data_IF_515177296787
#
_entry.id   IF_515177296787
#
_cell.length_a   1.000
_cell.length_b   1.000
_cell.length_c   1.000
_cell.angle_alpha   90.00
_cell.angle_beta   90.00
_cell.angle_gamma   90.00
#
_symmetry.space_group_name_H-M   'P 1'
#
loop_
_entity.id
_entity.type
_entity.pdbx_description
1 polymer ?
#
# COMPACT_ATOMS: atom_id res chain seq x y z
N UNK A 1 -21.17 9.97 53.18
CA UNK A 1 -22.29 9.86 51.97
C UNK A 1 -21.31 9.81 50.42
N UNK A 2 -21.53 8.60 50.40
CA UNK A 2 -21.93 7.70 49.52
C UNK A 2 -21.86 7.99 48.00
N UNK A 3 -21.04 8.35 46.97
CA UNK A 3 -19.88 6.88 46.41
C UNK A 3 -20.89 6.49 45.34
N UNK A 4 -20.73 7.32 44.22
CA UNK A 4 -20.95 6.65 43.20
C UNK A 4 -20.05 6.65 41.93
N UNK A 5 -19.56 4.93 41.77
CA UNK A 5 -18.54 4.44 41.12
C UNK A 5 -19.13 4.27 39.46
N UNK A 6 -19.05 5.05 38.73
CA UNK A 6 -19.55 4.55 37.10
C UNK A 6 -18.86 3.88 36.26
N UNK A 7 -19.46 2.42 36.39
CA UNK A 7 -19.71 1.19 35.65
C UNK A 7 -18.86 1.44 34.42
N UNK A 8 -17.58 1.24 33.83
CA UNK A 8 -17.15 1.01 32.55
C UNK A 8 -17.74 -0.22 31.96
N UNK A 9 -18.60 0.43 30.67
CA UNK A 9 -19.16 -0.32 29.73
C UNK A 9 -17.74 -1.50 28.91
N UNK A 10 -17.40 -2.57 29.15
CA UNK A 10 -16.55 -3.54 28.56
C UNK A 10 -17.27 -4.00 27.47
N UNK A 11 -17.07 -3.47 25.87
CA UNK A 11 -17.51 -3.87 24.65
C UNK A 11 -17.47 -5.49 24.43
N UNK A 12 -18.35 -6.59 24.56
CA UNK A 12 -18.07 -7.89 24.42
C UNK A 12 -17.57 -8.07 23.11
N UNK A 13 -16.69 -9.36 22.57
CA UNK A 13 -15.58 -9.68 21.45
C UNK A 13 -16.96 -10.12 20.75
N UNK A 14 -16.88 -9.64 19.34
CA UNK A 14 -17.75 -10.50 18.03
C UNK A 14 -16.95 -11.29 18.01
N UNK A 15 -17.84 -12.44 18.24
CA UNK A 15 -18.37 -14.15 17.86
C UNK A 15 -18.47 -13.67 16.29
N UNK A 16 -17.89 -14.71 15.37
CA UNK A 16 -17.95 -15.23 13.91
C UNK A 16 -19.30 -16.21 14.49
N UNK A 17 -20.13 -15.84 13.22
CA UNK A 17 -21.07 -16.90 13.07
C UNK A 17 -20.63 -17.77 12.29
N UNK A 18 -20.21 -19.47 12.49
CA UNK A 18 -19.69 -20.81 11.32
C UNK A 18 -20.57 -20.41 10.28
N UNK A 19 -22.19 -20.12 10.24
CA UNK A 19 -22.33 -20.12 8.82
C UNK A 19 -22.29 -19.43 7.88
N UNK A 20 -21.56 -18.35 7.89
CA UNK A 20 -20.98 -17.32 6.82
C UNK A 20 -19.74 -17.60 6.19
N UNK A 21 -20.08 -18.89 6.45
CA UNK A 21 -18.27 -19.64 5.74
C UNK A 21 -19.44 -20.61 4.56
N UNK A 22 -18.35 -20.45 3.72
CA UNK A 22 -19.16 -21.48 2.00
C UNK A 22 -19.94 -20.97 0.93
N UNK A 23 -20.34 -19.87 0.38
CA UNK A 23 -20.85 -20.21 -0.50
C UNK A 23 -19.64 -19.73 -2.08
N UNK A 24 -19.62 -20.78 -2.76
CA UNK A 24 -18.93 -20.83 -3.47
C UNK A 24 -19.26 -19.87 -4.65
N UNK A 25 -20.99 -19.66 -4.53
CA UNK A 25 -21.61 -18.86 -6.02
C UNK A 25 -21.03 -17.53 -5.57
N UNK A 26 -20.70 -16.48 -4.33
CA UNK A 26 -20.07 -15.61 -4.16
C UNK A 26 -18.93 -15.34 -4.93
N UNK A 27 -18.07 -16.00 -5.19
CA UNK A 27 -16.77 -16.20 -5.49
C UNK A 27 -17.11 -16.28 -6.65
N UNK A 28 -18.05 -16.55 -7.58
CA UNK A 28 -18.17 -16.36 -9.33
C UNK A 28 -18.38 -15.25 -9.69
N UNK A 29 -19.54 -14.85 -9.00
CA UNK A 29 -20.06 -13.46 -9.17
C UNK A 29 -19.45 -12.32 -8.94
N UNK A 30 -18.27 -12.39 -8.69
CA UNK A 30 -16.88 -11.71 -8.19
C UNK A 30 -16.25 -11.45 -9.33
N UNK A 31 -15.85 -12.76 -9.51
CA UNK A 31 -15.34 -12.97 -11.16
C UNK A 31 -15.32 -12.56 -12.06
N UNK A 32 -16.79 -12.43 -12.49
CA UNK A 32 -17.13 -11.64 -13.95
C UNK A 32 -17.59 -10.46 -14.00
N UNK A 33 -16.85 -9.80 -12.49
CA UNK A 33 -17.47 -8.06 -12.69
C UNK A 33 -15.43 -7.60 -12.42
N UNK A 34 -14.91 -8.74 -12.58
CA UNK A 34 -13.11 -7.96 -12.64
C UNK A 34 -12.68 -7.68 -13.94
N UNK A 35 -12.29 -6.36 -14.19
CA UNK A 35 -11.53 -6.53 -15.77
C UNK A 35 -10.47 -6.66 -15.63
N UNK A 36 -9.85 -7.55 -16.54
CA UNK A 36 -8.36 -7.74 -17.05
C UNK A 36 -7.35 -6.99 -17.53
N UNK A 37 -6.55 -6.25 -16.97
CA UNK A 37 -5.80 -5.96 -17.70
C UNK A 37 -3.98 -6.67 -17.87
N UNK A 38 -3.93 -6.67 -19.37
CA UNK A 38 -2.67 -7.55 -20.13
C UNK A 38 -2.13 -6.14 -20.43
N UNK A 39 -1.08 -6.31 -19.47
CA UNK A 39 -0.11 -5.41 -19.39
C UNK A 39 1.46 -6.72 -19.87
N UNK A 40 2.32 -6.42 -21.25
CA UNK A 40 2.76 -7.44 -21.73
C UNK A 40 3.93 -7.65 -20.33
N UNK A 41 4.23 -8.95 -20.41
CA UNK A 41 5.43 -8.61 -19.55
C UNK A 41 6.65 -8.25 -20.43
N UNK A 42 7.03 -7.34 -19.86
CA UNK A 42 8.39 -6.67 -20.56
C UNK A 42 9.71 -7.27 -19.64
N UNK A 43 9.95 -7.95 -20.62
CA UNK A 43 10.97 -9.01 -19.65
C UNK A 43 12.49 -8.41 -19.30
N UNK A 44 12.31 -7.67 -18.35
CA UNK A 44 13.36 -6.43 -17.72
C UNK A 44 14.22 -6.90 -16.72
N UNK A 45 14.09 -8.14 -16.28
CA UNK A 45 14.52 -8.75 -15.42
C UNK A 45 15.78 -9.86 -15.53
N UNK A 46 17.01 -9.41 -15.68
CA UNK A 46 17.94 -10.49 -15.79
C UNK A 46 17.97 -11.59 -14.54
N UNK A 47 18.31 -12.61 -14.47
CA UNK A 47 18.17 -14.08 -13.36
C UNK A 47 18.79 -13.31 -12.27
N UNK A 48 20.08 -12.25 -12.34
CA UNK A 48 20.50 -11.42 -11.24
C UNK A 48 19.80 -10.59 -10.47
N UNK A 49 18.89 -10.42 -11.18
CA UNK A 49 18.10 -9.11 -10.67
C UNK A 49 16.68 -10.34 -9.22
N UNK A 50 16.78 -11.65 -9.19
CA UNK A 50 15.95 -11.84 -8.10
C UNK A 50 16.40 -11.83 -6.72
N UNK A 51 15.57 -11.59 -5.93
CA UNK A 51 16.06 -11.65 -4.58
C UNK A 51 15.85 -13.72 -3.88
N UNK A 52 16.97 -13.55 -3.07
CA UNK A 52 16.36 -15.04 -2.39
C UNK A 52 15.37 -15.14 -2.04
N UNK A 53 14.94 -16.56 -1.82
CA UNK A 53 13.59 -16.73 -1.37
C UNK A 53 14.14 -16.47 0.26
N UNK A 54 12.99 -16.03 1.09
CA UNK A 54 12.52 -15.79 2.10
C UNK A 54 11.61 -16.35 3.11
N UNK A 55 11.89 -17.28 4.22
CA UNK A 55 10.70 -17.83 5.03
C UNK A 55 9.85 -17.16 5.27
N UNK A 56 9.79 -15.75 5.66
CA UNK A 56 9.31 -14.73 6.33
C UNK A 56 9.15 -13.19 6.03
N UNK A 57 8.44 -12.04 6.64
CA UNK A 57 8.50 -10.86 6.62
C UNK A 57 9.75 -10.49 7.15
N UNK A 58 10.44 -11.01 8.57
CA UNK A 58 11.25 -10.68 9.47
C UNK A 58 12.57 -10.98 8.77
N UNK A 59 12.61 -12.20 7.95
CA UNK A 59 13.95 -12.17 7.41
C UNK A 59 14.22 -11.41 5.87
N UNK A 60 12.84 -10.86 5.41
CA UNK A 60 13.36 -10.43 4.31
C UNK A 60 13.38 -8.78 4.39
N UNK A 61 12.56 -8.18 5.63
CA UNK A 61 13.09 -6.72 5.93
C UNK A 61 14.53 -6.87 6.53
N UNK A 62 14.95 -8.09 7.21
CA UNK A 62 16.29 -7.65 7.73
C UNK A 62 16.97 -7.73 6.64
N UNK A 63 16.86 -8.80 5.33
CA UNK A 63 17.68 -8.33 4.03
C UNK A 63 17.88 -7.17 3.42
N UNK A 64 16.49 -6.84 3.56
CA UNK A 64 16.40 -5.11 2.44
C UNK A 64 17.56 -3.83 3.64
N UNK A 65 17.50 -4.37 4.78
CA UNK A 65 18.55 -3.19 5.18
C UNK A 65 19.68 -2.78 4.74
N UNK A 66 20.28 -4.16 4.38
CA UNK A 66 21.65 -3.56 3.31
C UNK A 66 21.81 -3.45 2.01
N UNK A 67 20.13 -3.60 1.37
CA UNK A 67 20.20 -3.39 0.14
C UNK A 67 21.26 -2.29 -0.84
N UNK A 68 21.33 -2.31 -1.75
CA UNK A 68 22.34 -1.49 -2.72
C UNK A 68 21.98 -1.32 -3.88
N UNK A 69 20.67 -2.25 -4.01
CA UNK A 69 20.34 -2.90 -5.62
C UNK A 69 19.57 -1.09 -6.71
N UNK A 70 19.70 0.28 -6.06
CA UNK A 70 19.80 1.67 -6.60
C UNK A 70 20.39 2.43 -5.62
N UNK A 71 20.85 3.60 -6.48
CA UNK A 71 21.72 4.48 -5.39
C UNK A 71 21.05 5.23 -4.56
N UNK A 72 20.13 4.93 -4.36
CA UNK A 72 18.76 5.82 -3.07
C UNK A 72 19.39 5.44 -1.64
N UNK A 73 20.14 4.70 -1.61
CA UNK A 73 20.51 4.00 -0.20
C UNK A 73 21.69 5.10 0.21
N UNK A 74 22.51 5.58 -0.41
CA UNK A 74 23.41 6.70 -0.58
C UNK A 74 22.90 7.80 0.65
N UNK A 75 22.05 8.13 0.19
CA UNK A 75 21.37 9.37 0.83
C UNK A 75 20.13 9.17 1.76
N UNK A 76 19.48 8.34 1.32
CA UNK A 76 18.19 7.49 2.84
C UNK A 76 19.04 7.52 4.34
N UNK A 77 18.71 7.96 5.22
CA UNK A 77 18.50 7.27 6.42
C UNK A 77 18.66 5.87 6.75
N UNK A 78 17.74 4.87 6.12
CA UNK A 78 17.64 4.08 6.22
C UNK A 78 16.64 3.02 5.38
N UNK A 79 16.67 1.79 5.02
CA UNK A 79 15.51 0.80 4.54
C UNK A 79 14.26 1.25 5.13
N UNK A 80 13.35 1.59 4.31
CA UNK A 80 11.81 1.59 5.76
C UNK A 80 10.85 0.53 4.13
N UNK A 81 10.89 -0.59 4.92
CA UNK A 81 10.29 -1.63 4.89
C UNK A 81 8.98 -1.77 5.29
N UNK A 82 8.15 -2.07 4.51
CA UNK A 82 6.21 -2.54 4.74
C UNK A 82 6.52 -2.84 6.57
N UNK A 83 5.10 -2.10 6.91
CA UNK A 83 4.85 -2.93 7.88
C UNK A 83 3.22 -3.03 8.40
N UNK A 84 2.53 -3.63 9.07
CA UNK A 84 0.98 -4.30 9.62
C UNK A 84 1.00 -6.01 9.79
N UNK A 85 0.29 -6.15 9.80
CA UNK A 85 -0.40 -7.97 9.85
C UNK A 85 0.06 -8.69 8.92
N UNK A 86 1.03 -9.94 8.71
CA UNK A 86 1.41 -10.39 7.59
C UNK A 86 0.74 -11.07 7.13
N UNK A 87 -0.40 -11.39 7.55
CA UNK A 87 -2.05 -12.00 7.19
C UNK A 87 -2.77 -11.07 6.66
N UNK A 88 -2.43 -9.85 6.23
CA UNK A 88 -3.73 -8.89 5.85
C UNK A 88 -3.83 -9.08 4.48
N UNK A 89 -5.56 -9.29 4.27
CA UNK A 89 -6.29 -9.35 2.99
C UNK A 89 -5.90 -8.04 2.17
N UNK A 90 -5.83 -7.13 3.22
CA UNK A 90 -5.30 -5.50 2.09
C UNK A 90 -3.64 -4.80 1.94
N UNK A 91 -3.23 -5.21 0.91
CA UNK A 91 -1.90 -4.21 1.01
C UNK A 91 -1.82 -3.02 -0.03
N UNK A 92 -1.67 -2.13 1.31
CA UNK A 92 -1.61 -0.60 0.87
C UNK A 92 -0.22 -0.69 0.54
N UNK A 93 -0.01 -0.34 -0.98
CA UNK A 93 1.74 0.62 -1.48
C UNK A 93 1.80 2.02 -1.65
N UNK A 94 2.60 2.59 -1.42
CA UNK A 94 2.57 4.05 -1.48
C UNK A 94 3.96 4.16 -2.90
N UNK A 95 4.28 5.49 -2.93
CA UNK A 95 4.98 5.70 -3.86
C UNK A 95 6.83 5.30 -3.26
N UNK A 96 7.24 5.97 -2.33
CA UNK A 96 8.37 5.68 -1.19
C UNK A 96 8.60 6.63 0.11
N UNK A 97 9.33 6.40 1.03
CA UNK A 97 9.15 7.23 2.18
C UNK A 97 9.20 8.29 2.02
N UNK A 98 8.40 9.12 3.20
CA UNK A 98 8.60 10.70 3.12
C UNK A 98 10.01 10.96 4.13
N UNK A 99 10.17 12.18 4.32
CA UNK A 99 11.19 12.53 6.07
C UNK A 99 11.09 11.91 7.06
N UNK A 100 9.44 11.84 7.67
CA UNK A 100 9.53 11.47 8.81
C UNK A 100 9.71 9.86 8.75
N UNK A 101 8.85 9.04 7.87
CA UNK A 101 9.27 7.85 7.62
C UNK A 101 11.06 7.30 7.10
N UNK A 102 11.47 7.89 6.55
CA UNK A 102 12.67 7.93 6.68
C UNK A 102 13.94 7.96 7.49
N UNK A 103 13.64 9.33 8.47
CA UNK A 103 13.49 8.93 10.14
C UNK A 103 13.46 7.89 10.99
N UNK A 104 12.04 7.56 11.01
CA UNK A 104 11.39 5.94 11.32
C UNK A 104 11.48 4.72 11.60
N UNK A 105 12.21 4.88 10.39
CA UNK A 105 12.24 3.56 9.69
C UNK A 105 10.41 2.68 9.24
N UNK A 106 9.55 3.54 9.83
CA UNK A 106 8.17 3.11 9.57
C UNK A 106 7.39 3.87 8.81
N UNK A 107 6.56 3.01 7.63
CA UNK A 107 6.04 3.45 6.62
C UNK A 107 4.56 4.31 7.29
N UNK A 108 4.24 5.03 5.93
CA UNK A 108 2.87 6.51 6.02
C UNK A 108 3.15 6.48 7.99
N UNK A 109 4.37 6.95 8.72
CA UNK A 109 3.81 8.20 9.71
C UNK A 109 3.64 9.12 9.51
N UNK A 110 4.01 10.27 8.00
CA UNK A 110 3.85 11.50 7.87
C UNK A 110 2.47 11.81 8.07
N UNK A 111 2.26 13.03 7.30
CA UNK A 111 1.06 14.11 6.99
C UNK A 111 0.27 12.83 5.35
N UNK A 112 1.14 12.15 4.69
CA UNK A 112 0.48 11.30 3.82
C UNK A 112 -0.77 10.19 4.79
N UNK A 113 0.35 9.34 5.59
CA UNK A 113 -0.25 8.30 6.82
C UNK A 113 -1.21 8.36 7.09
N UNK A 114 -1.59 9.70 7.95
CA UNK A 114 -2.80 10.59 8.83
C UNK A 114 -3.43 10.60 7.95
N UNK A 115 -3.71 10.93 6.76
CA UNK A 115 -4.70 11.49 5.68
C UNK A 115 -4.93 10.04 5.05
N UNK A 116 -4.21 8.71 4.92
CA UNK A 116 -4.87 7.55 4.19
C UNK A 116 -5.75 6.41 5.78
N UNK A 117 -5.11 7.15 7.06
CA UNK A 117 -5.70 6.59 8.49
C UNK A 117 -7.11 7.12 8.20
N UNK A 118 -7.51 8.21 7.80
CA UNK A 118 -8.52 9.16 8.04
C UNK A 118 -9.61 8.61 6.44
N UNK A 119 -9.31 8.28 5.63
CA UNK A 119 -9.70 7.92 4.28
C UNK A 119 -10.66 6.38 4.89
N UNK A 120 -9.15 5.41 5.68
CA UNK A 120 -9.43 4.26 5.99
C UNK A 120 -10.81 3.87 6.73
N UNK A 121 -10.74 4.85 7.97
CA UNK A 121 -11.41 5.04 8.89
C UNK A 121 -12.93 5.50 8.56
N UNK A 122 -13.15 6.36 7.36
CA UNK A 122 -14.22 6.72 6.46
C UNK A 122 -15.07 6.08 5.51
N UNK A 123 -14.10 4.83 5.16
CA UNK A 123 -14.08 4.10 4.66
C UNK A 123 -14.60 2.65 5.29
N UNK A 124 -14.34 2.49 6.41
CA UNK A 124 -14.75 1.45 7.70
C UNK A 124 -13.84 0.06 7.31
N UNK A 125 -12.38 0.53 7.06
CA UNK A 125 -11.41 -0.74 6.79
C UNK A 125 -10.35 -0.41 8.63
N UNK A 126 -10.52 -1.27 8.75
CA UNK A 126 -9.68 -1.31 10.17
C UNK A 126 -8.18 -1.15 9.90
N UNK A 127 -7.33 -0.24 10.03
CA UNK A 127 -6.02 0.25 9.63
C UNK A 127 -4.92 -0.76 10.58
N UNK A 128 -5.05 -1.51 11.43
CA UNK A 128 -4.53 -2.43 12.04
C UNK A 128 -4.47 -3.80 10.93
N UNK A 129 -5.66 -4.07 10.79
CA UNK A 129 -5.91 -5.61 9.58
C UNK A 129 -5.06 -5.18 8.52
N UNK A 130 -4.48 -3.82 7.98
CA UNK A 130 -4.05 -4.07 6.81
C UNK A 130 -2.53 -3.47 6.56
N UNK A 131 -1.71 -4.33 5.97
CA UNK A 131 -0.41 -3.87 5.77
C UNK A 131 0.18 -3.00 4.97
N UNK A 132 1.07 -1.86 5.18
CA UNK A 132 1.03 -0.63 4.36
C UNK A 132 2.71 -0.50 4.17
N UNK A 133 3.09 -0.49 2.82
CA UNK A 133 4.35 -0.65 2.10
C UNK A 133 4.55 0.65 0.75
N UNK A 134 5.66 0.56 0.15
CA UNK A 134 6.22 1.75 -0.99
C UNK A 134 6.73 0.61 -1.89
N UNK A 135 6.69 1.69 -3.02
CA UNK A 135 6.81 0.81 -4.55
C UNK A 135 8.43 1.10 -4.34
N UNK A 136 8.83 2.11 -3.78
CA UNK A 136 10.24 1.74 -3.32
C UNK A 136 11.16 2.08 -1.82
N UNK A 137 12.02 1.53 -1.12
CA UNK A 137 12.35 1.38 -0.15
C UNK A 137 12.84 2.31 0.72
N UNK A 138 13.45 3.35 -0.10
CA UNK A 138 14.61 4.62 0.57
C UNK A 138 13.80 5.52 -0.23
N UNK A 139 14.10 6.76 0.92
CA UNK A 139 13.72 8.19 0.54
C UNK A 139 14.93 8.60 -0.77
N UNK A 140 14.05 8.95 -1.77
CA UNK A 140 14.85 10.10 -2.63
C UNK A 140 14.70 11.57 -2.31
N UNK A 141 14.98 12.28 -2.27
CA UNK A 141 15.40 13.36 -1.83
C UNK A 141 16.45 14.20 -2.64
N UNK A 142 16.62 15.52 -2.41
CA UNK A 142 17.64 16.66 -2.87
C UNK A 142 17.54 17.46 -1.43
N UNK A 143 18.61 18.24 -1.29
CA UNK A 143 18.80 19.67 -0.37
C UNK A 143 17.99 20.50 -1.00
N UNK A 144 17.51 21.54 -0.37
CA UNK A 144 17.23 22.71 -0.03
C UNK A 144 17.05 23.41 0.91
N UNK A 145 18.21 24.30 1.44
CA UNK A 145 18.81 24.58 2.21
C UNK A 145 19.05 23.72 3.60
N UNK A 146 18.65 23.71 4.83
CA UNK A 146 18.26 22.97 5.89
C UNK A 146 17.42 21.81 5.75
N UNK A 147 16.35 21.61 4.64
CA UNK A 147 15.34 20.93 4.65
C UNK A 147 15.63 19.92 3.31
N UNK A 148 14.74 18.67 3.45
CA UNK A 148 15.44 17.31 2.14
C UNK A 148 14.05 17.45 1.47
N UNK A 149 14.18 18.05 0.46
CA UNK A 149 12.87 18.28 -0.60
C UNK A 149 12.90 16.69 -1.58
N UNK A 150 11.61 16.44 -1.08
CA UNK A 150 11.08 14.76 -1.69
C UNK A 150 11.26 15.07 -3.67
N UNK A 151 12.14 13.65 -3.72
CA UNK A 151 12.03 14.01 -5.39
C UNK A 151 11.56 12.63 -5.62
N UNK A 152 10.62 12.24 -7.04
CA UNK A 152 10.35 11.06 -7.65
C UNK A 152 11.25 10.62 -8.16
N UNK A 153 11.03 8.69 -7.64
CA UNK A 153 11.87 7.69 -8.04
C UNK A 153 11.74 7.46 -9.38
N UNK A 154 12.78 7.33 -10.52
CA UNK A 154 12.70 7.35 -11.40
C UNK A 154 12.59 5.63 -12.16
N UNK A 155 12.17 5.45 -13.08
CA UNK A 155 11.56 4.12 -13.55
C UNK A 155 12.65 3.29 -13.53
N UNK A 156 13.88 3.27 -13.02
CA UNK A 156 14.96 2.56 -12.78
C UNK A 156 14.99 2.42 -11.65
N UNK A 157 14.51 3.44 -10.88
CA UNK A 157 15.16 3.06 -9.32
C UNK A 157 13.80 2.44 -8.82
N UNK A 158 12.26 1.85 -8.97
CA UNK A 158 11.34 1.84 -8.90
C UNK A 158 11.94 0.38 -9.53
N UNK A 159 11.96 -0.16 -10.50
CA UNK A 159 12.60 -1.61 -11.21
C UNK A 159 13.41 -2.07 -10.14
N UNK A 160 14.64 -1.47 -10.07
CA UNK A 160 16.02 -1.76 -9.06
C UNK A 160 14.91 -2.38 -7.62
N UNK A 161 13.62 -1.77 -6.72
CA UNK A 161 12.88 -1.71 -5.69
C UNK A 161 11.68 -2.72 -5.73
N UNK A 162 11.43 -3.08 -7.28
CA UNK A 162 10.32 -3.85 -6.94
C UNK A 162 10.43 -5.02 -6.94
N UNK A 163 11.38 -5.96 -7.15
CA UNK A 163 11.24 -7.09 -6.21
C UNK A 163 11.16 -7.64 -5.04
N UNK A 164 11.49 -6.46 -3.85
CA UNK A 164 11.34 -6.30 -2.28
C UNK A 164 9.54 -6.24 -2.41
N UNK A 165 8.90 -5.28 -2.95
CA UNK A 165 7.51 -5.64 -3.07
C UNK A 165 6.83 -6.74 -3.68
N UNK A 166 7.04 -7.35 -4.74
CA UNK A 166 6.86 -9.03 -4.89
C UNK A 166 6.97 -9.99 -4.26
N UNK A 167 8.13 -9.79 -2.87
CA UNK A 167 8.49 -10.65 -2.02
C UNK A 167 7.52 -10.67 -0.61
N UNK A 168 7.06 -9.08 -0.51
CA UNK A 168 6.13 -8.91 0.43
C UNK A 168 4.61 -9.25 -0.26
N UNK A 169 4.22 -9.04 -1.07
CA UNK A 169 3.26 -9.81 -1.26
C UNK A 169 3.26 -10.96 -2.18
N UNK A 170 4.28 -12.02 -2.32
CA UNK A 170 4.45 -13.28 -2.17
C UNK A 170 4.32 -13.92 -0.77
N UNK A 171 4.77 -13.22 0.42
CA UNK A 171 4.85 -13.73 1.70
C UNK A 171 3.61 -13.49 2.53
N UNK A 172 2.39 -11.82 2.20
CA UNK A 172 1.63 -11.57 2.56
C UNK A 172 0.16 -12.78 2.19
N UNK A 173 0.25 -13.11 0.48
CA UNK A 173 -0.76 -13.50 0.44
C UNK A 173 -1.81 -12.58 -0.16
N UNK A 174 -1.86 -11.71 -0.24
CA UNK A 174 -3.13 -10.38 -0.11
C UNK A 174 -4.37 -11.07 -1.24
N UNK A 175 -5.58 -10.51 -0.27
CA UNK A 175 -6.83 -10.51 -1.74
C UNK A 175 -6.85 -9.36 -2.57
N UNK A 176 -6.68 -8.44 -1.89
CA UNK A 176 -6.39 -7.13 -2.40
C UNK A 176 -5.11 -6.41 -2.26
N UNK A 177 -4.23 -5.68 -4.01
CA UNK A 177 -3.83 -4.87 -3.86
C UNK A 177 -3.84 -3.61 -4.04
N UNK A 178 -3.67 -2.89 -3.01
CA UNK A 178 -4.42 -1.26 -3.85
C UNK A 178 -2.91 -0.14 -3.46
N UNK A 179 -2.58 0.43 -5.07
CA UNK A 179 -1.65 0.39 -5.49
C UNK A 179 -2.37 2.57 -5.12
N UNK A 180 -1.47 3.29 -4.71
CA UNK A 180 -1.74 4.65 -4.16
C UNK A 180 -0.90 5.45 -5.03
N UNK A 181 -1.61 5.79 -6.69
CA UNK A 181 -0.94 6.79 -6.91
C UNK A 181 -0.21 5.96 -8.16
N UNK A 182 0.52 7.20 -9.06
CA UNK A 182 1.36 6.48 -10.30
C UNK A 182 2.45 5.69 -10.03
N UNK A 183 3.13 6.03 -8.94
CA UNK A 183 4.44 5.37 -8.80
C UNK A 183 3.86 4.00 -8.49
N UNK A 184 3.25 3.92 -7.48
CA UNK A 184 2.86 2.11 -7.20
C UNK A 184 1.83 1.57 -8.15
N UNK A 185 1.44 2.22 -9.29
CA UNK A 185 0.60 1.26 -10.29
C UNK A 185 1.79 0.92 -10.95
N UNK A 186 2.37 1.61 -11.27
CA UNK A 186 4.30 1.64 -12.26
C UNK A 186 4.94 0.43 -11.52
N UNK A 187 4.88 0.03 -10.68
CA UNK A 187 5.65 -0.85 -9.80
C UNK A 187 4.63 -2.13 -9.62
N UNK A 188 3.59 -1.98 -9.42
CA UNK A 188 2.18 -3.06 -9.87
C UNK A 188 2.45 -3.60 -10.94
N UNK A 189 1.55 -3.17 -12.06
CA UNK A 189 1.54 -3.41 -13.13
C UNK A 189 2.80 -3.95 -13.83
N UNK A 190 3.96 -3.76 -13.60
CA UNK A 190 5.68 -3.76 -13.90
C UNK A 190 5.77 -2.74 -15.27
N UNK A 191 5.03 -1.51 -15.41
CA UNK A 191 5.45 -0.79 -16.13
C UNK A 191 4.58 0.44 -16.37
N UNK A 192 5.05 1.73 -16.94
CA UNK A 192 3.80 2.54 -17.22
C UNK A 192 2.30 2.34 -16.92
N UNK A 193 1.37 2.97 -16.25
CA UNK A 193 0.12 2.51 -16.90
C UNK A 193 -0.56 4.16 -16.31
N UNK A 194 -1.74 4.30 -17.36
CA UNK A 194 -2.64 5.93 -17.39
C UNK A 194 -3.45 5.32 -16.11
N UNK A 195 -3.17 6.37 -14.88
CA UNK A 195 -4.43 5.92 -13.69
C UNK A 195 -5.75 6.40 -14.44
N UNK A 196 -6.06 6.83 -15.20
CA UNK A 196 -7.44 7.72 -15.62
C UNK A 196 -8.27 6.27 -16.07
N UNK A 197 -6.85 5.26 -16.85
CA UNK A 197 -7.73 3.47 -17.04
C UNK A 197 -8.05 2.69 -16.07
N UNK A 198 -7.41 3.27 -14.99
CA UNK A 198 -7.17 1.83 -14.06
C UNK A 198 -7.66 2.53 -12.48
N UNK A 199 -8.05 3.52 -12.34
CA UNK A 199 -8.65 4.10 -10.77
C UNK A 199 -10.15 3.62 -10.74
N UNK A 200 -10.45 3.73 -9.39
CA UNK A 200 -11.22 2.70 -8.95
C UNK A 200 -12.08 1.53 -9.39
N UNK A 201 -11.65 1.19 -9.81
CA UNK A 201 -11.79 -0.45 -10.57
C UNK A 201 -11.11 -1.52 -9.89
N UNK A 202 -11.64 -2.57 -9.21
CA UNK A 202 -10.73 -3.14 -9.04
C UNK A 202 -10.69 -4.45 -10.25
N UNK A 203 -9.57 -4.55 -10.41
CA UNK A 203 -8.98 -5.01 -11.06
C UNK A 203 -7.53 -6.51 -11.13
N UNK A 204 -8.01 -7.83 -12.08
CA UNK A 204 -6.78 -8.58 -11.78
C UNK A 204 -5.31 -8.51 -12.86
N UNK A 205 -4.13 -8.27 -12.05
CA UNK A 205 -3.17 -7.80 -12.59
C UNK A 205 -1.85 -9.05 -12.82
N UNK A 206 -1.74 -10.18 -13.74
CA UNK A 206 -1.05 -10.90 -13.81
C UNK A 206 0.58 -10.73 -13.53
N UNK A 207 1.15 -9.88 -13.48
CA UNK A 207 2.28 -9.87 -13.07
C UNK A 207 2.06 -10.08 -11.63
N UNK A 208 1.49 -9.76 -10.17
CA UNK A 208 1.60 -10.44 -9.66
C UNK A 208 0.86 -11.49 -8.71
N UNK A 209 -0.03 -12.23 -10.03
CA UNK A 209 -1.18 -12.98 -9.71
C UNK A 209 -2.29 -12.37 -8.84
N UNK A 210 -2.84 -11.00 -8.25
CA UNK A 210 -3.57 -10.68 -7.63
C UNK A 210 -4.47 -9.43 -8.06
N UNK A 211 -5.46 -9.70 -7.10
CA UNK A 211 -6.68 -8.23 -7.62
C UNK A 211 -6.25 -7.17 -7.19
N UNK A 212 -6.34 -5.77 -7.84
CA UNK A 212 -6.01 -4.78 -7.68
C UNK A 212 -6.85 -3.54 -7.57
N UNK A 213 -6.51 -2.55 -6.50
CA UNK A 213 -7.19 -1.13 -6.80
C UNK A 213 -6.42 -0.27 -6.81
N UNK A 214 -6.53 0.57 -8.04
CA UNK A 214 -5.80 1.64 -7.85
C UNK A 214 -6.67 2.95 -7.89
N UNK A 215 -5.82 4.13 -7.06
CA UNK A 215 -6.32 4.98 -6.24
C UNK A 215 -5.58 6.30 -6.37
N UNK A 216 -6.08 7.69 -5.75
CA UNK A 216 -4.92 8.91 -5.34
C UNK A 216 -4.23 8.35 -4.75
N UNK A 217 -3.11 8.48 -4.59
CA UNK A 217 -1.96 9.14 -3.14
C UNK A 217 -2.48 9.98 -2.57
N UNK A 218 -2.72 9.77 -1.09
CA UNK A 218 -2.53 10.79 -0.18
C UNK A 218 -2.33 12.01 -0.49
N UNK A 219 -0.75 12.13 -0.80
CA UNK A 219 0.37 13.19 -1.12
C UNK A 219 -0.70 14.00 -2.14
N UNK A 220 -0.97 13.69 -2.85
CA UNK A 220 -1.72 14.58 -3.98
C UNK A 220 -3.69 15.24 -3.49
N UNK A 221 -4.26 14.64 -2.61
CA UNK A 221 -5.37 15.05 -1.87
C UNK A 221 -4.47 16.76 -1.04
N UNK A 222 -3.33 16.21 -0.28
CA UNK A 222 -2.63 17.50 0.30
C UNK A 222 -2.10 18.67 -0.43
N UNK A 223 -2.25 18.09 -1.68
CA UNK A 223 -1.45 19.34 -2.43
C UNK A 223 -2.89 20.21 -2.91
N UNK A 224 -3.92 19.44 -3.11
CA UNK A 224 -4.98 20.67 -3.47
C UNK A 224 -4.65 21.40 -3.36
N UNK A 225 -5.26 23.03 -4.62
CA UNK A 225 -5.06 24.03 -4.27
C UNK A 225 -5.84 24.66 -3.34
N UNK A 226 -7.07 23.99 -3.31
CA UNK A 226 -7.81 25.24 -2.34
C UNK A 226 -8.75 23.87 -1.16
N UNK A 227 -9.13 24.13 -0.33
CA UNK A 227 -10.11 23.45 0.46
C UNK A 227 -11.07 22.44 -0.04
N UNK A 228 -11.83 22.96 -0.91
CA UNK A 228 -12.53 22.48 -1.77
C UNK A 228 -12.60 21.68 -2.48
N UNK A 229 -11.54 21.80 -3.53
CA UNK A 229 -10.74 20.43 -4.33
C UNK A 229 -10.46 19.44 -3.21
N UNK A 230 -9.76 19.92 -2.44
CA UNK A 230 -9.30 18.63 -1.21
C UNK A 230 -10.30 17.56 -0.45
N UNK A 231 -11.05 18.61 0.05
CA UNK A 231 -12.63 17.46 0.19
C UNK A 231 -12.89 16.78 -1.39
N UNK A 232 -13.07 17.26 -2.27
CA UNK A 232 -13.84 16.50 -3.30
C UNK A 232 -12.58 15.57 -3.40
N UNK A 233 -10.99 15.86 -3.80
CA UNK A 233 -10.10 14.51 -3.94
C UNK A 233 -9.63 13.36 -3.10
N UNK A 234 -10.82 13.87 -1.60
CA UNK A 234 -10.52 13.28 -0.53
C UNK A 234 -11.56 12.23 -0.49
N UNK A 235 -13.38 12.68 -0.66
CA UNK A 235 -13.83 12.11 -0.90
C UNK A 235 -13.98 11.42 -2.46
N UNK A 236 -13.16 11.61 -3.17
CA UNK A 236 -13.29 10.41 -4.36
C UNK A 236 -12.29 9.17 -3.86
N UNK A 237 -11.20 9.53 -2.77
CA UNK A 237 -10.32 8.68 -2.34
C UNK A 237 -10.80 8.03 -1.05
N UNK A 238 -11.82 7.85 -0.46
CA UNK A 238 -13.16 7.50 0.32
C UNK A 238 -14.05 6.65 -0.37
N UNK A 239 -14.20 7.17 -1.74
CA UNK A 239 -15.14 6.20 -2.62
C UNK A 239 -14.47 5.02 -3.16
N UNK A 240 -13.42 5.41 -3.76
CA UNK A 240 -12.38 4.50 -4.02
C UNK A 240 -12.46 2.98 -2.90
N UNK A 241 -12.03 3.67 -2.23
CA UNK A 241 -11.44 2.70 -0.49
C UNK A 241 -13.04 2.00 0.10
N UNK A 242 -14.24 2.38 -0.09
CA UNK A 242 -14.93 1.45 0.35
C UNK A 242 -15.52 0.24 -0.81
N UNK A 243 -14.65 0.34 -2.33
CA UNK A 243 -14.62 -0.76 -3.33
C UNK A 243 -14.04 -2.02 -2.29
N UNK A 244 -13.44 -1.96 -0.95
CA UNK A 244 -12.48 -2.89 -0.11
C UNK A 244 -13.50 -3.35 0.98
N UNK A 245 -14.87 -2.80 1.05
CA UNK A 245 -15.14 -3.32 2.57
C UNK A 245 -15.68 -5.00 2.32
N UNK A 246 -15.54 -5.51 1.80
CA UNK A 246 -16.08 -6.91 1.67
C UNK A 246 -14.33 -8.12 1.60
N UNK A 247 -13.20 -7.13 1.96
CA UNK A 247 -12.09 -7.70 2.22
C UNK A 247 -11.28 -6.84 3.75
N UNK A 248 -12.17 -6.02 4.72
CA UNK A 248 -12.02 -5.44 5.78
C UNK A 248 -12.35 -6.10 6.54
N UNK A 249 -12.85 -7.19 6.89
CA UNK A 249 -13.00 -8.29 7.52
C UNK A 249 -12.33 -9.38 8.16
#
# INVERSE_FOLDING_TARGET
MMGGVGLASVAAPYRRDPAMLDEPELKDHYRESVGTVRVEKTSYLKSSDELPDFANLKEARFSAQSCRRCPLWERATQTVFGSGDGKARLVFVGEQPGDAEDRTGLPFVGPAGRLLDRALNEAQINRDLCYVTNAVKHFKWEPLGQRRLHKKPTSREIQACRPWLQTEIELIQPEVVVGLGATAAASIFGGPVRIADVRGKLTHVESIGRTCLITAHPSSVLRAPDPDARQTEFDRLVQDLKLLQEFAG
#
